data_IF_070002758129
#
_entry.id   IF_070002758129
#
_cell.length_a   1.000
_cell.length_b   1.000
_cell.length_c   1.000
_cell.angle_alpha   90.00
_cell.angle_beta   90.00
_cell.angle_gamma   90.00
#
_symmetry.space_group_name_H-M   'P 1'
#
loop_
_entity.id
_entity.type
_entity.pdbx_description
1 polymer ?
#
# COMPACT_ATOMS: atom_id res chain seq x y z
N UNK A 1 16.33 -18.51 43.04
CA UNK A 1 17.21 -17.37 42.23
C UNK A 1 17.95 -16.61 43.17
N UNK A 2 19.19 -17.09 43.29
CA UNK A 2 20.15 -16.84 43.45
C UNK A 2 20.13 -14.30 43.53
N UNK A 3 20.48 -14.01 45.18
CA UNK A 3 20.22 -13.03 45.34
C UNK A 3 21.25 -12.06 43.87
N UNK A 4 22.02 -12.72 43.72
CA UNK A 4 22.91 -12.05 42.44
C UNK A 4 22.64 -12.15 41.38
N UNK A 5 21.44 -12.82 41.10
CA UNK A 5 20.63 -12.96 39.74
C UNK A 5 19.75 -11.96 39.68
N UNK A 6 19.22 -11.77 40.49
CA UNK A 6 18.25 -10.52 40.53
C UNK A 6 18.77 -9.14 40.73
N UNK A 7 20.20 -8.73 40.91
CA UNK A 7 20.78 -8.08 40.94
C UNK A 7 20.87 -7.78 39.46
N UNK A 8 21.55 -8.87 39.00
CA UNK A 8 22.07 -8.97 37.42
C UNK A 8 21.32 -8.46 36.75
N UNK A 9 19.65 -8.57 37.05
CA UNK A 9 18.54 -8.45 36.45
C UNK A 9 17.91 -7.01 36.03
N UNK A 10 17.94 -6.36 37.55
CA UNK A 10 17.85 -5.03 37.77
C UNK A 10 18.89 -4.54 37.08
N UNK A 11 20.30 -4.50 36.72
CA UNK A 11 20.85 -3.45 35.91
C UNK A 11 20.82 -4.13 34.54
N UNK A 12 20.75 -5.26 34.31
CA UNK A 12 20.60 -5.46 32.60
C UNK A 12 19.56 -4.95 31.70
N UNK A 13 18.22 -4.80 32.64
CA UNK A 13 17.10 -4.40 31.62
C UNK A 13 16.99 -3.24 31.56
N UNK A 14 17.51 -2.12 32.19
CA UNK A 14 17.34 -0.76 32.38
C UNK A 14 18.01 -0.53 30.79
N UNK A 15 19.52 -1.30 30.77
CA UNK A 15 20.84 -1.20 29.79
C UNK A 15 20.16 -1.73 28.66
N UNK A 16 19.39 -2.64 28.18
CA UNK A 16 19.29 -3.11 26.96
C UNK A 16 17.72 -2.34 26.69
N UNK A 17 16.76 -1.65 27.68
CA UNK A 17 15.84 -0.64 27.35
C UNK A 17 16.94 0.65 27.13
N UNK A 18 17.79 0.94 27.32
CA UNK A 18 18.83 2.64 26.76
C UNK A 18 19.07 2.23 25.36
N UNK A 19 19.62 0.83 25.37
CA UNK A 19 20.30 0.45 24.11
C UNK A 19 19.38 0.69 22.72
N UNK A 20 18.28 0.17 22.96
CA UNK A 20 17.53 0.26 22.35
C UNK A 20 16.54 1.71 21.95
N UNK A 21 16.66 2.33 23.30
CA UNK A 21 16.01 4.12 22.98
C UNK A 21 17.04 4.84 22.05
N UNK A 22 18.63 4.31 22.05
CA UNK A 22 19.57 5.13 21.35
C UNK A 22 19.58 4.41 20.42
N UNK A 23 19.21 3.08 19.44
CA UNK A 23 19.55 2.68 18.48
C UNK A 23 18.21 3.18 17.50
N UNK A 24 16.88 3.56 18.00
CA UNK A 24 15.90 4.01 17.98
C UNK A 24 15.91 5.62 17.21
N UNK A 25 16.71 6.59 18.47
CA UNK A 25 17.66 7.60 17.78
C UNK A 25 18.44 7.95 16.88
N UNK A 26 19.49 6.66 16.96
CA UNK A 26 20.34 6.88 15.73
C UNK A 26 19.91 6.82 14.55
N UNK A 27 18.78 5.73 14.59
CA UNK A 27 17.86 5.37 13.22
C UNK A 27 17.34 6.45 12.79
N UNK A 28 16.39 6.99 13.78
CA UNK A 28 15.56 8.46 13.19
C UNK A 28 16.64 9.62 12.67
N UNK A 29 17.78 9.75 13.27
CA UNK A 29 18.47 10.69 12.94
C UNK A 29 19.07 10.06 11.48
N UNK A 30 19.19 9.22 11.18
CA UNK A 30 20.11 8.45 10.23
C UNK A 30 19.15 9.16 9.03
N UNK A 31 17.94 8.16 9.08
CA UNK A 31 16.66 8.34 8.31
C UNK A 31 16.70 10.50 8.10
N UNK A 32 16.83 11.02 9.14
CA UNK A 32 16.16 12.31 8.98
C UNK A 32 17.16 12.54 8.38
N UNK A 33 18.67 12.60 8.13
CA UNK A 33 19.34 13.29 7.78
C UNK A 33 19.89 12.61 6.19
N UNK A 34 19.23 11.27 5.88
CA UNK A 34 19.12 11.28 4.53
C UNK A 34 17.86 11.77 3.70
N UNK A 35 16.54 12.20 4.31
CA UNK A 35 15.50 12.40 4.11
C UNK A 35 15.56 14.15 4.21
N UNK A 36 16.26 14.43 5.11
CA UNK A 36 15.83 16.08 4.88
C UNK A 36 16.50 17.13 4.09
N UNK A 37 17.73 16.96 3.60
CA UNK A 37 18.09 17.36 2.55
C UNK A 37 17.18 17.74 1.09
N UNK A 38 16.27 16.02 1.06
CA UNK A 38 15.64 16.45 -0.10
C UNK A 38 14.64 17.25 0.26
N UNK A 39 13.83 17.35 1.35
CA UNK A 39 12.65 17.98 1.88
C UNK A 39 12.80 19.83 2.09
N UNK A 40 14.19 20.03 2.10
CA UNK A 40 15.13 20.75 2.00
C UNK A 40 15.09 21.80 0.23
N UNK A 41 15.34 21.08 -0.79
CA UNK A 41 15.78 21.12 -1.32
C UNK A 41 14.28 21.97 -2.34
N UNK A 42 12.77 20.97 -2.01
CA UNK A 42 11.76 21.54 -2.03
C UNK A 42 11.53 23.04 -1.54
N UNK A 43 12.08 23.24 -0.50
CA UNK A 43 11.72 24.68 0.35
C UNK A 43 12.84 25.75 -0.25
N UNK A 44 13.74 25.18 -1.03
CA UNK A 44 14.57 26.69 -1.48
C UNK A 44 13.70 27.74 -2.15
N UNK A 45 14.44 28.71 -1.92
CA UNK A 45 12.94 29.91 -2.54
C UNK A 45 13.58 29.94 -3.62
N UNK A 46 14.30 29.80 -4.15
CA UNK A 46 14.71 29.61 -5.83
C UNK A 46 13.77 28.85 -6.69
N UNK A 47 13.89 27.79 -6.21
CA UNK A 47 13.44 26.16 -6.86
C UNK A 47 11.67 26.61 -6.86
N UNK A 48 11.22 26.92 -4.99
CA UNK A 48 9.58 27.20 -4.92
C UNK A 48 8.92 28.55 -6.14
N UNK A 49 10.32 30.21 -6.20
CA UNK A 49 9.77 30.79 -7.11
C UNK A 49 9.94 30.69 -8.90
N UNK A 50 10.59 29.19 -9.15
CA UNK A 50 10.43 29.17 -10.86
C UNK A 50 9.19 28.04 -10.77
N UNK A 51 8.80 27.43 -9.72
CA UNK A 51 8.20 26.26 -9.89
C UNK A 51 6.75 27.47 -9.68
N UNK A 52 6.66 28.69 -8.82
CA UNK A 52 5.37 29.60 -8.90
C UNK A 52 5.30 30.22 -10.21
N UNK A 53 6.36 30.69 -10.85
CA UNK A 53 6.42 30.75 -12.19
C UNK A 53 5.69 29.43 -13.21
N UNK A 54 6.24 28.65 -13.13
CA UNK A 54 6.05 27.73 -14.25
C UNK A 54 4.18 27.52 -13.93
N UNK A 55 3.77 27.39 -12.53
CA UNK A 55 2.41 27.30 -12.12
C UNK A 55 1.53 28.41 -12.51
N UNK A 56 1.49 29.57 -12.67
CA UNK A 56 1.21 30.40 -13.53
C UNK A 56 1.27 30.52 -15.01
N UNK A 57 2.09 30.00 -15.59
CA UNK A 57 2.06 29.88 -17.27
C UNK A 57 1.10 28.45 -17.63
N UNK A 58 0.84 27.24 -16.58
CA UNK A 58 0.06 26.53 -17.10
C UNK A 58 -1.09 26.28 -16.09
N UNK A 59 -1.63 27.94 -15.18
CA UNK A 59 -2.94 27.76 -14.87
C UNK A 59 -4.05 27.63 -15.78
N UNK A 60 -5.34 27.02 -15.11
CA UNK A 60 -6.13 26.68 -15.76
C UNK A 60 -6.53 28.36 -16.71
N UNK A 61 -6.86 28.06 -17.73
CA UNK A 61 -7.70 29.36 -18.56
C UNK A 61 -9.39 28.85 -19.30
N UNK A 62 -9.38 29.36 -20.10
CA UNK A 62 -10.90 29.05 -20.76
C UNK A 62 -10.61 28.26 -21.80
N UNK A 63 -9.74 27.40 -22.03
CA UNK A 63 -9.65 26.36 -22.38
C UNK A 63 -8.95 24.54 -21.88
N UNK A 64 -9.26 23.22 -22.15
CA UNK A 64 -8.77 22.34 -21.44
C UNK A 64 -7.54 22.21 -21.69
N UNK A 65 -6.28 23.32 -21.80
CA UNK A 65 -5.05 22.47 -21.95
C UNK A 65 -4.53 22.57 -20.57
N UNK A 66 -3.47 22.01 -20.18
CA UNK A 66 -3.15 21.43 -18.76
C UNK A 66 -4.29 20.98 -17.99
N UNK A 67 -5.53 20.70 -18.34
CA UNK A 67 -6.52 20.43 -17.58
C UNK A 67 -6.31 18.38 -17.61
N UNK A 68 -6.09 18.12 -16.37
CA UNK A 68 -5.94 16.58 -16.23
C UNK A 68 -7.00 15.98 -14.95
N UNK A 69 -7.61 15.03 -15.64
CA UNK A 69 -8.61 14.37 -14.79
C UNK A 69 -8.17 12.86 -14.53
N UNK A 70 -8.24 12.14 -13.57
CA UNK A 70 -8.24 10.50 -13.36
C UNK A 70 -8.95 10.14 -12.44
N UNK A 71 -9.15 9.11 -12.10
CA UNK A 71 -10.02 8.65 -11.19
C UNK A 71 -8.95 7.70 -9.95
N UNK A 72 -9.47 7.81 -8.70
CA UNK A 72 -8.70 7.06 -7.46
C UNK A 72 -10.07 6.36 -6.70
N UNK A 73 -9.73 4.87 -6.95
CA UNK A 73 -10.59 4.18 -5.88
C UNK A 73 -9.67 2.99 -5.13
N UNK A 74 -10.53 2.76 -3.90
CA UNK A 74 -9.75 2.13 -2.72
C UNK A 74 -10.61 0.89 -2.22
N UNK A 75 -9.96 -0.14 -1.18
CA UNK A 75 -10.66 -0.76 -0.47
C UNK A 75 -11.55 -1.24 -1.20
N UNK A 76 -11.44 -1.75 -2.55
CA UNK A 76 -12.52 -2.56 -3.12
C UNK A 76 -13.14 -3.53 -2.60
N UNK A 77 -12.69 -4.51 -2.12
CA UNK A 77 -12.75 -5.68 -0.89
C UNK A 77 -13.59 -6.27 -1.58
N UNK A 78 -13.16 -7.12 -2.44
CA UNK A 78 -13.45 -8.49 -3.33
C UNK A 78 -13.77 -9.37 -2.27
N UNK A 79 -15.00 -9.90 -1.77
CA UNK A 79 -15.33 -10.73 -0.86
C UNK A 79 -16.18 -11.48 -1.29
N UNK A 80 -16.18 -12.92 -1.05
CA UNK A 80 -16.52 -14.44 -1.42
C UNK A 80 -17.89 -14.44 -0.32
N UNK A 81 -17.52 -13.77 1.14
CA UNK A 81 -18.39 -13.71 1.98
C UNK A 81 -19.17 -12.89 2.77
N UNK A 82 -18.19 -10.99 2.26
CA UNK A 82 -18.82 -9.96 2.85
C UNK A 82 -19.37 -9.13 1.84
N UNK A 83 -20.77 -8.51 2.28
CA UNK A 83 -20.91 -7.68 1.05
C UNK A 83 -20.37 -7.93 -0.45
N UNK A 84 -21.53 -8.57 -0.99
CA UNK A 84 -21.04 -8.84 -2.51
C UNK A 84 -21.79 -7.80 -3.48
N UNK A 85 -22.59 -6.65 -2.83
CA UNK A 85 -23.04 -5.64 -3.30
C UNK A 85 -21.88 -4.58 -3.93
N UNK A 86 -20.59 -5.02 -2.92
CA UNK A 86 -18.75 -4.42 -3.95
C UNK A 86 -19.02 -5.02 -5.68
N UNK A 87 -19.31 -6.28 -5.59
CA UNK A 87 -18.96 -6.78 -6.60
C UNK A 87 -19.85 -5.90 -7.88
N UNK A 88 -21.15 -6.28 -7.85
CA UNK A 88 -21.91 -5.20 -8.64
C UNK A 88 -21.23 -3.99 -8.66
N UNK A 89 -21.13 -2.70 -7.43
CA UNK A 89 -20.46 -1.41 -7.73
C UNK A 89 -19.42 -1.47 -8.46
N UNK A 90 -18.51 -2.13 -8.05
CA UNK A 90 -17.26 -2.25 -9.08
C UNK A 90 -17.38 -2.76 -10.70
N UNK A 91 -18.52 -3.37 -10.82
CA UNK A 91 -18.97 -3.52 -12.22
C UNK A 91 -19.32 -2.31 -12.87
N UNK A 92 -20.61 -1.90 -12.06
CA UNK A 92 -20.90 -0.56 -12.24
C UNK A 92 -19.93 0.58 -12.60
N UNK A 93 -18.96 0.96 -11.69
CA UNK A 93 -18.10 1.46 -11.60
C UNK A 93 -17.57 1.55 -13.08
N UNK A 94 -17.13 0.40 -13.29
CA UNK A 94 -16.54 -0.32 -14.46
C UNK A 94 -17.65 0.59 -16.06
N UNK A 95 -18.67 0.14 -15.64
CA UNK A 95 -19.56 0.33 -16.98
C UNK A 95 -20.57 1.48 -16.99
N UNK A 96 -20.45 2.31 -15.82
CA UNK A 96 -21.30 3.42 -16.10
C UNK A 96 -20.51 4.82 -15.28
N UNK A 97 -19.67 4.33 -14.36
CA UNK A 97 -18.76 5.82 -14.39
C UNK A 97 -17.64 6.06 -14.77
N UNK A 98 -16.90 4.90 -15.65
CA UNK A 98 -15.72 5.26 -16.35
C UNK A 98 -16.29 5.53 -17.41
N UNK A 99 -17.40 5.06 -18.05
CA UNK A 99 -17.83 5.49 -19.37
C UNK A 99 -18.55 7.27 -19.53
N UNK A 100 -19.00 7.18 -18.06
CA UNK A 100 -19.66 8.87 -18.00
C UNK A 100 -18.52 9.94 -18.23
N UNK A 101 -17.88 9.76 -17.01
CA UNK A 101 -16.47 10.64 -16.46
C UNK A 101 -15.31 10.16 -18.03
N UNK A 102 -15.07 9.59 -18.61
CA UNK A 102 -13.75 8.58 -19.26
C UNK A 102 -12.68 9.35 -18.96
N UNK A 103 -12.25 9.17 -17.50
CA UNK A 103 -10.86 9.23 -17.25
C UNK A 103 -9.73 8.97 -17.79
N UNK A 104 -8.65 9.22 -17.93
CA UNK A 104 -7.62 8.94 -18.78
C UNK A 104 -6.83 8.00 -18.10
N UNK A 105 -6.72 7.77 -16.54
CA UNK A 105 -6.33 6.33 -16.08
C UNK A 105 -7.01 6.30 -14.32
N UNK A 106 -7.38 5.45 -14.27
CA UNK A 106 -8.00 5.19 -13.07
C UNK A 106 -6.76 4.20 -12.12
N UNK A 107 -6.89 4.42 -10.63
CA UNK A 107 -6.02 4.13 -10.01
C UNK A 107 -6.52 3.12 -9.10
N UNK A 108 -6.28 1.93 -8.94
CA UNK A 108 -7.59 1.39 -8.23
C UNK A 108 -5.88 0.45 -6.86
N UNK A 109 -6.41 1.68 -5.99
CA UNK A 109 -5.14 1.91 -4.71
C UNK A 109 -5.53 0.59 -3.73
N UNK A 110 -4.72 -0.20 -3.43
CA UNK A 110 -4.85 -0.99 -1.82
C UNK A 110 -6.46 -1.89 -1.99
N UNK A 111 -6.43 -3.02 -1.30
CA UNK A 111 -6.81 -3.85 -0.39
C UNK A 111 -8.23 -4.13 -1.86
N UNK A 112 -8.32 -4.52 -2.51
CA UNK A 112 -8.25 -5.35 -4.10
C UNK A 112 -9.51 -6.18 -3.81
N UNK A 113 -9.04 -7.07 -2.79
CA UNK A 113 -9.67 -8.51 -2.60
C UNK A 113 -9.60 -8.44 -0.91
N UNK A 114 -10.99 -8.97 -0.20
CA UNK A 114 -11.15 -8.78 1.13
C UNK A 114 -10.45 -10.02 2.11
N UNK A 115 -10.18 -11.04 1.25
CA UNK A 115 -9.23 -12.24 2.07
C UNK A 115 -9.60 -12.39 3.41
N UNK A 116 -10.82 -12.53 3.55
CA UNK A 116 -11.72 -12.84 4.86
C UNK A 116 -11.99 -14.39 4.98
N UNK A 117 -11.78 -14.89 5.87
CA UNK A 117 -12.55 -16.64 6.27
C UNK A 117 -13.80 -16.31 6.02
N UNK A 118 -15.01 -17.38 5.99
CA UNK A 118 -16.20 -17.85 6.35
C UNK A 118 -16.81 -16.93 7.45
N UNK A 119 -16.28 -17.11 8.34
CA UNK A 119 -16.15 -17.00 10.25
C UNK A 119 -16.06 -15.37 10.03
N UNK A 120 -15.40 -14.54 9.24
CA UNK A 120 -14.81 -13.40 9.76
C UNK A 120 -14.02 -12.72 10.47
N UNK A 121 -13.12 -13.42 11.09
CA UNK A 121 -11.98 -13.24 12.50
C UNK A 121 -10.74 -13.92 11.59
N UNK A 122 -10.99 -14.99 10.70
CA UNK A 122 -9.53 -14.94 10.30
C UNK A 122 -9.63 -14.67 8.91
N UNK A 123 -7.83 -14.50 8.17
CA UNK A 123 -7.85 -14.08 6.75
C UNK A 123 -6.38 -15.36 6.12
N UNK A 124 -7.38 -15.49 4.87
CA UNK A 124 -6.58 -16.28 4.13
C UNK A 124 -7.02 -15.93 2.47
N UNK A 125 -5.98 -15.93 1.57
CA UNK A 125 -6.64 -15.51 0.10
C UNK A 125 -6.99 -16.65 -0.13
N UNK A 126 -8.40 -16.28 -0.62
CA UNK A 126 -8.89 -16.50 -1.78
C UNK A 126 -9.03 -16.55 -3.34
N UNK A 127 -8.80 -17.79 -3.79
CA UNK A 127 -8.76 -17.51 -5.58
C UNK A 127 -9.83 -16.90 -6.13
N UNK A 128 -11.02 -17.00 -6.02
CA UNK A 128 -12.89 -16.67 -6.13
C UNK A 128 -12.45 -15.65 -6.20
N UNK A 129 -12.15 -14.62 -5.15
CA UNK A 129 -11.88 -13.16 -5.39
C UNK A 129 -11.13 -12.38 -6.15
N UNK A 130 -10.10 -13.04 -6.23
CA UNK A 130 -9.05 -12.75 -7.34
C UNK A 130 -9.83 -12.72 -8.96
N UNK A 131 -10.29 -13.85 -8.93
CA UNK A 131 -10.65 -14.70 -10.32
C UNK A 131 -12.39 -14.01 -10.66
N UNK A 132 -12.53 -13.40 -9.37
CA UNK A 132 -14.00 -12.27 -9.78
C UNK A 132 -13.32 -10.73 -9.59
N UNK A 133 -12.35 -10.38 -9.36
CA UNK A 133 -11.83 -8.98 -9.80
C UNK A 133 -11.61 -8.43 -11.31
N UNK A 134 -10.77 -10.14 -11.63
CA UNK A 134 -10.26 -10.01 -12.50
C UNK A 134 -11.08 -10.34 -14.02
N UNK A 135 -12.34 -10.86 -13.43
CA UNK A 135 -13.33 -11.36 -14.34
C UNK A 135 -14.11 -9.61 -14.57
N UNK A 136 -14.24 -8.99 -13.55
CA UNK A 136 -15.19 -7.21 -13.92
C UNK A 136 -14.59 -7.01 -14.84
N UNK A 137 -12.89 -6.80 -14.52
CA UNK A 137 -12.43 -5.83 -15.43
C UNK A 137 -11.86 -6.75 -16.82
N UNK A 138 -11.96 -7.50 -16.88
CA UNK A 138 -11.76 -8.31 -18.29
C UNK A 138 -12.91 -8.09 -19.00
N UNK A 139 -14.68 -8.29 -18.79
CA UNK A 139 -15.43 -8.83 -19.34
C UNK A 139 -16.07 -7.11 -19.57
N UNK A 140 -16.07 -6.12 -18.50
CA UNK A 140 -16.29 -4.77 -18.24
C UNK A 140 -15.40 -3.73 -19.50
N UNK A 141 -14.41 -4.79 -20.30
CA UNK A 141 -13.36 -4.14 -20.94
C UNK A 141 -12.92 -2.43 -20.77
N UNK A 142 -12.94 -2.60 -19.15
CA UNK A 142 -12.65 -1.12 -18.92
C UNK A 142 -11.35 -0.70 -19.02
N UNK A 143 -10.34 -1.49 -19.45
CA UNK A 143 -8.84 -1.20 -19.77
C UNK A 143 -8.67 -1.20 -21.58
N UNK A 144 -9.86 -1.03 -21.88
CA UNK A 144 -9.87 -0.15 -23.07
C UNK A 144 -10.18 1.25 -23.15
N UNK A 145 -10.94 1.28 -22.26
CA UNK A 145 -11.33 3.07 -22.13
C UNK A 145 -10.56 3.97 -21.41
N UNK A 146 -9.49 3.37 -20.61
CA UNK A 146 -9.24 3.77 -19.39
C UNK A 146 -7.48 3.07 -18.91
N UNK A 147 -6.90 3.88 -19.06
CA UNK A 147 -5.51 3.08 -18.21
C UNK A 147 -5.89 2.89 -16.66
N UNK A 148 -6.18 1.40 -16.72
CA UNK A 148 -6.10 1.07 -15.28
C UNK A 148 -4.54 0.49 -14.36
N UNK A 149 -4.62 1.36 -13.40
CA UNK A 149 -3.29 1.22 -12.48
C UNK A 149 -3.46 0.54 -11.15
N UNK A 150 -3.29 -1.03 -11.21
CA UNK A 150 -4.19 -1.73 -10.08
C UNK A 150 -2.57 -1.78 -8.32
N UNK A 151 -2.67 -1.46 -7.21
CA UNK A 151 -1.80 -1.65 -6.60
C UNK A 151 -2.34 -2.48 -5.32
N UNK A 152 -1.79 -3.34 -4.74
CA UNK A 152 -2.00 -3.99 -3.88
C UNK A 152 -2.20 -3.49 -2.28
N UNK A 153 -3.51 -4.04 -1.58
CA UNK A 153 -3.04 -3.68 -0.09
C UNK A 153 -3.11 -4.48 0.89
N UNK A 154 -2.85 -4.60 2.09
CA UNK A 154 -2.42 -5.68 2.87
C UNK A 154 -3.28 -6.37 3.31
N UNK A 155 -5.22 -6.70 2.66
CA UNK A 155 -5.70 -7.55 2.45
C UNK A 155 -5.12 -8.47 1.27
N UNK A 156 -4.61 -8.00 0.34
CA UNK A 156 -4.44 -8.37 -1.20
C UNK A 156 -2.70 -9.78 -0.55
N UNK A 157 -1.90 -9.50 0.48
CA UNK A 157 -1.19 -9.83 0.94
C UNK A 157 -0.90 -11.24 2.23
N UNK A 158 -2.13 -10.80 2.80
CA UNK A 158 -2.60 -11.76 3.80
C UNK A 158 -2.18 -13.66 3.19
N UNK A 159 -1.63 -13.94 4.77
CA UNK A 159 -1.10 -15.60 4.24
C UNK A 159 -0.63 -15.53 2.72
N UNK A 160 0.11 -14.78 2.23
CA UNK A 160 0.68 -14.99 1.19
C UNK A 160 2.80 -14.72 1.66
N UNK A 161 3.30 -16.42 1.89
CA UNK A 161 4.83 -16.55 2.54
C UNK A 161 5.42 -15.83 1.38
N UNK A 162 5.89 -15.74 0.32
CA UNK A 162 6.83 -14.89 -0.36
C UNK A 162 6.49 -14.43 -1.62
N UNK A 163 6.67 -13.56 -2.08
CA UNK A 163 6.12 -13.12 -3.86
C UNK A 163 5.81 -14.20 -4.86
N UNK A 164 6.93 -15.28 -4.94
CA UNK A 164 6.75 -16.28 -5.57
C UNK A 164 5.54 -17.22 -5.00
N UNK A 165 5.10 -17.38 -4.49
CA UNK A 165 4.33 -17.86 -3.82
C UNK A 165 2.48 -18.23 -4.85
N UNK A 166 2.30 -19.70 -4.66
CA UNK A 166 0.97 -19.77 -5.81
C UNK A 166 0.00 -19.17 -4.76
N UNK A 167 0.01 -18.82 -3.52
CA UNK A 167 -1.14 -17.94 -3.12
C UNK A 167 -1.12 -16.52 -3.39
N UNK A 168 0.38 -15.85 -3.96
CA UNK A 168 0.27 -14.78 -4.45
C UNK A 168 -0.77 -14.19 -5.53
N UNK A 169 -1.96 -14.65 -5.69
CA UNK A 169 -2.85 -13.95 -6.86
C UNK A 169 -2.71 -12.91 -7.63
N UNK A 170 -2.46 -11.79 -6.72
CA UNK A 170 -2.22 -10.45 -7.36
C UNK A 170 -1.21 -10.61 -8.26
N UNK A 171 -0.33 -11.69 -8.20
CA UNK A 171 0.61 -11.68 -9.42
C UNK A 171 0.07 -12.21 -10.66
N UNK A 172 -1.44 -12.99 -10.50
CA UNK A 172 -1.81 -13.72 -11.58
C UNK A 172 -2.87 -12.99 -12.19
N UNK A 173 -3.57 -12.57 -11.11
CA UNK A 173 -4.96 -12.12 -11.25
C UNK A 173 -4.89 -10.36 -11.53
N UNK A 174 -4.33 -9.59 -10.62
CA UNK A 174 -4.04 -8.36 -11.22
C UNK A 174 -3.99 -7.23 -12.57
N UNK A 175 -4.26 -6.10 -12.78
CA UNK A 175 -4.12 -6.24 -14.81
C UNK A 175 -2.61 -6.17 -14.60
N UNK A 176 -2.15 -5.17 -13.53
CA UNK A 176 -0.27 -5.23 -13.02
C UNK A 176 0.55 -6.72 -13.43
N UNK A 177 -0.45 -7.21 -12.77
CA UNK A 177 0.64 -8.50 -12.80
C UNK A 177 1.92 -8.35 -11.65
N UNK A 178 3.10 -9.12 -11.91
CA UNK A 178 4.12 -9.55 -11.21
C UNK A 178 4.82 -8.23 -10.93
N UNK A 179 4.69 -6.67 -11.49
CA UNK A 179 5.26 -5.72 -10.65
C UNK A 179 4.64 -5.27 -9.29
N UNK A 180 5.76 -5.15 -8.22
CA UNK A 180 5.12 -4.51 -6.95
C UNK A 180 4.76 -3.15 -7.17
N UNK A 181 5.62 -1.97 -7.34
CA UNK A 181 5.64 -0.93 -7.36
C UNK A 181 6.02 -0.21 -9.00
N UNK A 182 5.36 0.64 -9.42
CA UNK A 182 5.35 0.83 -10.69
C UNK A 182 5.70 2.71 -10.84
N UNK A 183 6.19 2.90 -12.01
CA UNK A 183 5.84 4.12 -12.65
C UNK A 183 5.60 3.77 -13.84
N UNK A 184 4.46 4.79 -14.33
CA UNK A 184 3.34 5.25 -15.37
C UNK A 184 3.55 6.41 -15.67
N UNK A 185 4.23 6.77 -16.99
CA UNK A 185 3.51 8.16 -17.58
C UNK A 185 2.41 8.52 -18.35
N UNK A 186 1.64 9.30 -18.28
CA UNK A 186 0.90 9.23 -19.44
C UNK A 186 0.75 10.74 -19.54
N UNK A 187 0.41 10.76 -20.92
CA UNK A 187 0.17 11.98 -21.88
C UNK A 187 -0.82 12.88 -21.60
N UNK A 188 -1.35 13.97 -21.01
CA UNK A 188 -2.59 15.09 -21.32
C UNK A 188 -1.93 16.13 -22.05
N UNK A 189 -2.31 16.09 -23.15
CA UNK A 189 -2.47 17.00 -24.35
C UNK A 189 -0.70 17.59 -24.39
N UNK A 190 -0.14 18.71 -23.72
CA UNK A 190 1.36 18.78 -23.98
C UNK A 190 1.94 18.61 -22.41
N UNK A 191 1.51 18.02 -22.07
CA UNK A 191 1.86 17.66 -20.43
C UNK A 191 1.58 16.36 -20.33
N UNK A 192 3.08 16.20 -19.05
CA UNK A 192 3.32 14.46 -18.45
C UNK A 192 3.44 14.60 -17.80
N UNK A 193 2.35 13.16 -17.00
CA UNK A 193 2.18 13.34 -15.87
C UNK A 193 2.74 11.93 -15.17
N UNK A 194 3.30 11.93 -13.83
CA UNK A 194 4.22 10.66 -13.54
C UNK A 194 3.24 10.21 -12.80
N UNK A 195 2.52 8.95 -12.59
CA UNK A 195 1.75 7.83 -11.55
C UNK A 195 3.10 7.28 -10.93
N UNK A 196 3.24 7.45 -9.54
CA UNK A 196 4.30 6.19 -9.28
C UNK A 196 3.61 6.06 -7.90
N UNK A 197 3.60 4.74 -8.06
CA UNK A 197 2.85 3.15 -7.07
C UNK A 197 3.61 2.63 -6.57
N UNK A 198 3.47 2.68 -5.04
CA UNK A 198 4.55 2.04 -3.79
C UNK A 198 4.17 0.91 -3.62
N UNK A 199 4.51 0.14 -3.43
CA UNK A 199 3.89 -1.16 -2.83
C UNK A 199 4.56 -1.30 -1.43
N UNK A 200 4.36 -0.36 -0.42
CA UNK A 200 4.09 -0.90 1.16
C UNK A 200 4.09 -2.21 1.63
N UNK A 201 3.13 -3.44 1.06
CA UNK A 201 2.86 -3.94 1.55
C UNK A 201 4.19 -5.19 1.83
N UNK A 202 5.16 -4.87 1.51
CA UNK A 202 6.92 -5.38 1.28
C UNK A 202 7.71 -5.09 2.44
N UNK A 203 7.25 -3.62 2.78
CA UNK A 203 7.89 -3.20 3.97
C UNK A 203 7.18 -3.95 5.71
N UNK A 204 5.98 -4.06 5.32
CA UNK A 204 5.59 -4.96 6.52
C UNK A 204 5.87 -6.31 7.02
N UNK A 205 5.78 -6.96 5.33
CA UNK A 205 6.32 -8.26 5.36
C UNK A 205 7.88 -8.42 5.89
N UNK A 206 8.68 -7.46 5.46
CA UNK A 206 10.19 -7.19 6.40
C UNK A 206 10.00 -7.18 7.22
N UNK A 207 9.44 -6.59 7.88
CA UNK A 207 9.59 -6.38 9.38
C UNK A 207 8.69 -7.74 10.37
N UNK A 208 7.76 -8.08 9.80
CA UNK A 208 7.49 -9.66 10.46
C UNK A 208 8.32 -10.70 10.16
N UNK A 209 9.11 -10.89 9.18
CA UNK A 209 10.04 -11.57 8.27
C UNK A 209 11.17 -11.45 9.38
N UNK A 210 11.92 -10.69 9.56
CA UNK A 210 12.98 -9.93 10.45
C UNK A 210 12.44 -10.30 12.27
N UNK A 211 11.33 -9.99 12.74
CA UNK A 211 11.18 -10.19 13.77
C UNK A 211 11.14 -11.76 14.15
N UNK A 212 10.20 -12.87 13.28
CA UNK A 212 10.53 -13.65 13.28
C UNK A 212 11.73 -15.08 13.14
N UNK A 213 12.63 -14.45 12.10
CA UNK A 213 13.82 -14.79 12.09
C UNK A 213 15.01 -14.48 13.32
N UNK A 214 14.58 -13.49 13.98
CA UNK A 214 15.00 -13.40 15.73
C UNK A 214 14.34 -13.75 16.80
N UNK A 215 13.20 -14.48 16.10
CA UNK A 215 12.00 -15.35 17.89
C UNK A 215 12.60 -16.57 17.40
N UNK A 216 13.56 -17.32 16.46
CA UNK A 216 14.32 -18.46 16.87
C UNK A 216 15.35 -18.76 17.47
N UNK A 217 16.15 -17.80 18.46
CA UNK A 217 16.44 -17.89 19.87
C UNK A 217 16.14 -18.63 20.37
N UNK A 218 16.38 -19.44 21.63
CA UNK A 218 15.32 -20.01 22.87
C UNK A 218 14.98 -19.05 23.75
N UNK A 219 15.57 -18.20 23.55
CA UNK A 219 15.04 -17.46 25.23
C UNK A 219 13.97 -16.70 25.06
N UNK A 220 13.04 -16.55 23.66
CA UNK A 220 11.81 -15.48 23.51
C UNK A 220 10.98 -15.94 22.59
N UNK A 221 10.68 -17.23 23.16
CA UNK A 221 9.33 -18.40 23.00
C UNK A 221 8.15 -17.78 23.41
N UNK A 222 8.05 -16.83 24.87
CA UNK A 222 7.21 -16.56 25.62
C UNK A 222 6.40 -15.60 24.80
N UNK A 223 6.68 -14.40 24.14
CA UNK A 223 6.35 -12.97 23.85
C UNK A 223 5.76 -13.23 21.84
N UNK A 224 4.91 -14.16 21.63
CA UNK A 224 4.11 -14.45 20.08
C UNK A 224 3.27 -14.51 20.48
N UNK A 225 2.56 -14.04 20.90
CA UNK A 225 0.70 -13.81 20.64
C UNK A 225 0.31 -12.46 21.30
N UNK A 226 0.50 -11.50 20.12
CA UNK A 226 -0.89 -10.45 19.86
C UNK A 226 -0.12 -8.96 19.47
N UNK A 227 0.29 -9.23 17.75
CA UNK A 227 0.21 -8.04 17.11
C UNK A 227 -1.42 -7.46 16.86
N UNK A 228 -1.59 -6.46 17.87
CA UNK A 228 -2.70 -5.35 18.12
C UNK A 228 -3.50 -5.30 16.46
N UNK A 229 -4.19 -6.03 16.55
CA UNK A 229 -5.62 -5.75 15.67
C UNK A 229 -6.35 -4.01 16.47
N UNK A 230 -5.00 -3.31 15.58
CA UNK A 230 -6.28 -1.79 15.36
C UNK A 230 -7.45 -1.51 15.20
N UNK A 231 -8.22 -1.98 15.48
CA UNK A 231 -9.78 -2.01 15.56
C UNK A 231 -9.67 -0.44 15.80
N UNK A 232 -10.15 0.31 14.76
CA UNK A 232 -10.49 1.63 14.50
C UNK A 232 -11.73 1.27 14.49
N UNK A 233 -12.28 1.39 15.60
CA UNK A 233 -14.28 1.63 15.54
C UNK A 233 -14.16 2.99 14.75
N UNK A 234 -15.15 2.53 13.35
CA UNK A 234 -16.15 3.90 12.62
C UNK A 234 -17.01 3.68 13.56
N UNK A 235 -17.06 4.51 14.40
CA UNK A 235 -18.54 5.48 15.06
C UNK A 235 -19.13 5.97 13.72
#
# INVERSE_FOLDING_TARGET
MNSVFKALLVLAVPGVVISFFIMFVLNFITISQAVLPAFRHFEDPGVLAQRKSHWQNIAPRDSLEHLVWFLQITDLHVSEYVDGLRITQLEEFCTETVDTIRPAVVIASGDLTDAKTNLGFGTAQREWEWKEYSRIIRETRVTERTTWLDIRGNHDSFNVPSRDSKLNYYKTHSQRGNGTSYHYVHKFGPDLISFIGVDACTIIQLIVNTALTNASTPEMSGLLFWSRYANVKAD
#
